data_IF_379180860179
#
_entry.id   IF_379180860179
#
_cell.length_a   1.000
_cell.length_b   1.000
_cell.length_c   1.000
_cell.angle_alpha   90.00
_cell.angle_beta   90.00
_cell.angle_gamma   90.00
#
_symmetry.space_group_name_H-M   'P 1'
#
loop_
_entity.id
_entity.type
_entity.pdbx_description
1 polymer ?
#
# COMPACT_ATOMS: atom_id res chain seq x y z
N UNK A 1 -9.82 -18.65 -23.72
CA UNK A 1 -11.68 -19.03 -23.85
C UNK A 1 -11.65 -17.20 -24.20
N UNK A 2 -13.06 -16.92 -24.74
CA UNK A 2 -13.63 -15.73 -25.02
C UNK A 2 -13.96 -15.42 -23.63
N UNK A 3 -13.82 -14.48 -22.97
CA UNK A 3 -14.47 -13.05 -22.07
C UNK A 3 -16.16 -13.55 -21.98
N UNK A 4 -16.41 -14.02 -21.00
CA UNK A 4 -17.82 -14.30 -20.44
C UNK A 4 -18.67 -13.39 -19.57
N UNK A 5 -19.65 -12.56 -19.64
CA UNK A 5 -20.22 -11.88 -19.23
C UNK A 5 -21.64 -12.78 -18.59
N UNK A 6 -21.51 -13.05 -17.34
CA UNK A 6 -22.87 -13.59 -17.10
C UNK A 6 -24.63 -12.91 -16.98
N UNK A 7 -24.99 -13.89 -17.00
CA UNK A 7 -26.51 -13.16 -17.78
C UNK A 7 -27.16 -12.45 -16.45
N UNK A 8 -26.51 -12.61 -15.41
CA UNK A 8 -27.20 -11.54 -13.42
C UNK A 8 -25.97 -10.42 -13.41
N UNK A 9 -24.90 -10.97 -14.07
CA UNK A 9 -24.17 -9.55 -14.08
C UNK A 9 -24.47 -8.02 -14.56
N UNK A 10 -24.86 -6.98 -14.52
CA UNK A 10 -25.17 -5.81 -14.06
C UNK A 10 -23.91 -5.13 -14.68
N UNK A 11 -23.67 -4.68 -16.18
CA UNK A 11 -23.10 -3.99 -16.29
C UNK A 11 -23.50 -2.77 -17.38
N UNK A 12 -23.50 -1.35 -16.55
CA UNK A 12 -23.97 -0.12 -17.41
C UNK A 12 -23.66 0.35 -18.35
N UNK A 13 -24.23 0.87 -19.37
CA UNK A 13 -24.14 1.26 -20.72
C UNK A 13 -23.42 2.99 -20.30
N UNK A 14 -21.92 2.60 -21.11
CA UNK A 14 -20.89 3.72 -21.00
C UNK A 14 -19.56 2.60 -20.05
N UNK A 15 -19.69 1.69 -19.06
CA UNK A 15 -18.39 0.66 -18.72
C UNK A 15 -17.53 0.15 -20.10
N UNK A 16 -16.46 0.56 -19.88
CA UNK A 16 -15.08 0.16 -21.02
C UNK A 16 -14.59 -1.28 -20.76
N UNK A 17 -14.93 -2.48 -21.61
CA UNK A 17 -14.17 -3.56 -21.34
C UNK A 17 -13.52 -4.01 -22.57
N UNK A 18 -12.04 -4.38 -21.82
CA UNK A 18 -10.81 -4.74 -22.37
C UNK A 18 -11.06 -6.21 -23.28
N UNK A 19 -10.18 -6.81 -23.72
CA UNK A 19 -10.43 -8.23 -24.21
C UNK A 19 -10.31 -9.07 -23.19
N UNK A 20 -11.46 -10.22 -23.30
CA UNK A 20 -11.28 -11.60 -22.92
C UNK A 20 -11.58 -11.38 -21.09
N UNK A 21 -12.33 -10.20 -20.67
CA UNK A 21 -13.05 -9.71 -19.41
C UNK A 21 -13.63 -10.60 -19.14
N UNK A 22 -13.76 -11.82 -18.22
CA UNK A 22 -15.11 -12.36 -17.45
C UNK A 22 -15.75 -11.91 -16.38
N UNK A 23 -17.11 -11.56 -16.34
CA UNK A 23 -17.69 -10.83 -15.47
C UNK A 23 -18.52 -12.25 -14.62
N UNK A 24 -18.44 -12.73 -13.59
CA UNK A 24 -19.37 -13.36 -12.87
C UNK A 24 -20.83 -13.03 -12.83
N UNK A 25 -21.46 -14.43 -12.17
CA UNK A 25 -22.61 -13.72 -11.59
C UNK A 25 -22.85 -13.10 -10.50
N UNK A 26 -24.14 -11.99 -10.46
CA UNK A 26 -24.29 -10.78 -9.18
C UNK A 26 -23.03 -9.48 -9.45
N UNK A 27 -22.58 -9.42 -10.47
CA UNK A 27 -21.68 -8.48 -10.40
C UNK A 27 -22.21 -7.36 -11.08
N UNK A 28 -21.82 -6.15 -10.38
CA UNK A 28 -22.03 -4.70 -10.92
C UNK A 28 -21.11 -3.85 -11.64
N UNK A 29 -21.16 -3.25 -12.93
CA UNK A 29 -19.86 -2.32 -13.69
C UNK A 29 -20.40 -1.38 -13.78
N UNK A 30 -20.27 -0.41 -12.94
CA UNK A 30 -20.81 1.07 -13.47
C UNK A 30 -20.47 1.95 -14.26
N UNK A 31 -21.37 2.99 -14.98
CA UNK A 31 -20.35 3.58 -16.06
C UNK A 31 -19.88 3.88 -16.77
N UNK A 32 -18.91 4.72 -15.52
CA UNK A 32 -17.49 4.95 -15.98
C UNK A 32 -16.25 3.96 -15.37
N UNK A 33 -16.38 2.47 -15.86
CA UNK A 33 -15.43 1.99 -14.72
C UNK A 33 -14.94 1.36 -16.58
N UNK A 34 -13.81 1.10 -16.20
CA UNK A 34 -12.47 0.64 -17.51
C UNK A 34 -12.03 -0.70 -16.70
N UNK A 35 -12.72 -1.69 -17.37
CA UNK A 35 -11.43 -3.09 -17.25
C UNK A 35 -10.92 -2.96 -18.19
N UNK A 36 -9.46 -3.60 -17.74
CA UNK A 36 -8.90 -4.06 -18.51
C UNK A 36 -8.80 -5.47 -19.17
N UNK A 37 -7.61 -5.82 -20.41
CA UNK A 37 -7.39 -7.22 -20.42
C UNK A 37 -7.41 -7.73 -19.61
N UNK A 38 -8.51 -9.19 -19.56
CA UNK A 38 -8.46 -10.06 -18.89
C UNK A 38 -8.94 -10.26 -17.39
N UNK A 39 -9.47 -9.27 -17.18
CA UNK A 39 -9.69 -8.71 -15.98
C UNK A 39 -10.58 -9.66 -15.18
N UNK A 40 -10.63 -10.39 -14.13
CA UNK A 40 -11.71 -11.37 -13.99
C UNK A 40 -12.52 -11.00 -12.65
N UNK A 41 -14.17 -10.49 -12.75
CA UNK A 41 -14.82 -10.07 -11.35
C UNK A 41 -15.26 -11.81 -10.92
N UNK A 42 -15.12 -12.34 -10.04
CA UNK A 42 -15.47 -13.98 -9.31
C UNK A 42 -17.35 -14.08 -9.63
N UNK A 43 -17.62 -13.04 -8.49
CA UNK A 43 -19.22 -12.99 -8.34
C UNK A 43 -19.46 -11.73 -7.11
N UNK A 44 -20.81 -11.33 -7.22
CA UNK A 44 -21.30 -10.46 -6.60
C UNK A 44 -19.96 -9.08 -6.29
N UNK A 45 -19.20 -8.91 -6.89
CA UNK A 45 -18.38 -7.48 -7.35
C UNK A 45 -19.10 -6.30 -7.48
N UNK A 46 -18.71 -5.65 -6.79
CA UNK A 46 -19.17 -4.10 -7.39
C UNK A 46 -18.31 -3.12 -7.60
N UNK A 47 -18.04 -2.88 -9.18
CA UNK A 47 -16.88 -1.63 -9.15
C UNK A 47 -17.77 -0.60 -9.89
N UNK A 48 -17.67 1.09 -9.40
CA UNK A 48 -18.53 1.85 -9.60
C UNK A 48 -17.42 3.08 -9.84
N UNK A 49 -17.92 4.23 -9.73
CA UNK A 49 -17.31 5.83 -10.38
C UNK A 49 -16.19 5.71 -11.32
N UNK A 50 -15.09 6.64 -11.40
CA UNK A 50 -14.44 6.70 -12.61
C UNK A 50 -13.16 5.78 -11.92
N UNK A 51 -13.66 4.67 -12.22
CA UNK A 51 -12.71 3.61 -11.81
C UNK A 51 -12.15 2.70 -12.91
N UNK A 52 -10.89 2.53 -12.95
CA UNK A 52 -9.79 1.97 -13.93
C UNK A 52 -9.37 0.69 -13.27
N UNK A 53 -9.55 -0.70 -13.82
CA UNK A 53 -8.87 -1.94 -13.10
C UNK A 53 -7.67 -2.22 -14.32
N UNK A 54 -6.91 -2.46 -13.77
CA UNK A 54 -5.84 -2.92 -15.14
C UNK A 54 -5.84 -4.13 -15.17
N UNK A 55 -4.88 -4.65 -16.23
CA UNK A 55 -4.96 -6.38 -17.10
C UNK A 55 -4.65 -7.26 -15.99
N UNK A 56 -5.38 -8.51 -15.69
CA UNK A 56 -5.34 -9.89 -15.81
C UNK A 56 -5.66 -9.73 -14.34
N UNK A 57 -6.18 -8.22 -13.91
CA UNK A 57 -6.41 -8.38 -12.32
C UNK A 57 -7.78 -9.03 -11.68
N UNK A 58 -7.65 -9.84 -10.71
CA UNK A 58 -8.43 -10.87 -10.33
C UNK A 58 -9.58 -10.25 -9.11
N UNK A 59 -10.87 -9.82 -9.40
CA UNK A 59 -11.22 -9.82 -8.15
C UNK A 59 -12.51 -10.46 -7.29
N UNK A 60 -12.38 -11.17 -5.86
CA UNK A 60 -13.52 -11.88 -5.08
C UNK A 60 -14.47 -11.35 -4.94
N UNK A 61 -15.70 -12.05 -4.36
CA UNK A 61 -16.81 -11.60 -3.92
C UNK A 61 -16.97 -10.66 -2.95
N UNK A 62 -18.01 -9.66 -3.32
CA UNK A 62 -18.28 -9.21 -2.41
C UNK A 62 -16.97 -7.88 -1.81
N UNK A 63 -15.94 -7.51 -3.39
CA UNK A 63 -15.45 -6.56 -3.04
C UNK A 63 -16.57 -5.48 -3.37
N UNK A 64 -15.98 -4.22 -2.45
CA UNK A 64 -16.53 -2.95 -3.14
C UNK A 64 -15.76 -1.75 -3.47
N UNK A 65 -15.31 -1.79 -5.17
CA UNK A 65 -14.32 -0.82 -5.34
C UNK A 65 -14.87 0.55 -5.92
N UNK A 66 -14.31 1.50 -6.20
CA UNK A 66 -14.44 2.85 -5.91
C UNK A 66 -15.70 3.42 -5.79
N UNK A 67 -16.43 2.65 -4.90
CA UNK A 67 -17.56 3.53 -4.59
C UNK A 67 -17.00 4.87 -3.49
N UNK A 68 -18.19 5.45 -3.19
CA UNK A 68 -17.56 6.80 -2.94
C UNK A 68 -16.80 6.82 -1.67
N UNK A 69 -15.90 7.96 -1.46
CA UNK A 69 -15.14 7.96 -0.31
C UNK A 69 -15.89 8.34 1.38
N UNK A 70 -14.76 7.63 2.31
CA UNK A 70 -15.66 7.20 3.75
C UNK A 70 -15.08 9.05 4.48
N UNK A 71 -15.27 9.88 3.52
CA UNK A 71 -15.20 11.21 3.74
C UNK A 71 -16.31 12.22 3.92
N UNK A 72 -16.49 12.96 5.14
CA UNK A 72 -17.72 13.50 5.35
C UNK A 72 -17.88 14.50 4.47
N UNK A 73 -16.62 15.29 3.89
CA UNK A 73 -16.29 16.50 3.35
C UNK A 73 -16.89 16.12 1.61
N UNK A 74 -16.69 14.86 1.24
CA UNK A 74 -16.84 14.36 0.35
C UNK A 74 -18.45 15.20 -0.55
N UNK A 75 -18.46 15.83 -1.34
CA UNK A 75 -19.61 16.25 -2.08
C UNK A 75 -20.08 15.81 -3.12
N UNK A 76 -19.40 14.85 -3.84
CA UNK A 76 -19.58 14.20 -5.03
C UNK A 76 -18.97 15.43 -6.49
N UNK A 77 -17.69 15.54 -5.82
CA UNK A 77 -16.78 16.21 -6.60
C UNK A 77 -16.16 14.57 -7.63
N UNK A 78 -15.76 15.16 -8.66
CA UNK A 78 -15.15 14.13 -9.41
C UNK A 78 -13.86 13.55 -9.34
N UNK A 79 -13.56 12.56 -8.79
CA UNK A 79 -12.80 11.52 -8.45
C UNK A 79 -12.45 10.32 -8.88
N UNK A 80 -11.00 9.72 -8.37
CA UNK A 80 -10.63 8.68 -9.27
C UNK A 80 -9.78 7.13 -8.56
N UNK A 81 -10.18 6.29 -9.47
CA UNK A 81 -9.28 5.26 -8.13
C UNK A 81 -8.76 4.53 -9.69
N UNK A 82 -7.52 4.39 -9.22
CA UNK A 82 -6.74 3.71 -10.45
C UNK A 82 -5.80 2.47 -10.07
N UNK A 83 -5.84 1.19 -10.49
CA UNK A 83 -6.15 -0.07 -10.20
C UNK A 83 -4.57 -0.22 -11.03
N UNK A 84 -3.76 -0.80 -10.81
CA UNK A 84 -2.53 -1.53 -11.72
C UNK A 84 -2.88 -2.87 -12.25
N UNK A 85 -2.52 -3.56 -13.30
CA UNK A 85 -2.48 -5.45 -13.41
C UNK A 85 -1.80 -6.20 -13.16
N UNK A 86 -2.05 -7.61 -12.98
CA UNK A 86 -2.13 -8.31 -12.33
C UNK A 86 -1.87 -8.22 -10.63
N UNK A 87 -3.35 -7.56 -10.41
CA UNK A 87 -3.71 -7.58 -8.88
C UNK A 87 -4.71 -8.69 -8.73
N UNK A 88 -4.21 -8.99 -7.04
CA UNK A 88 -5.26 -9.82 -6.47
C UNK A 88 -6.16 -9.55 -5.48
N UNK A 89 -7.32 -8.75 -5.46
CA UNK A 89 -8.48 -8.34 -4.69
C UNK A 89 -9.20 -9.49 -4.29
N UNK A 90 -9.00 -9.82 -2.94
CA UNK A 90 -10.00 -10.96 -2.44
C UNK A 90 -11.09 -10.31 -1.69
N UNK A 91 -12.15 -11.42 -1.34
CA UNK A 91 -13.42 -10.99 -0.85
C UNK A 91 -13.23 -10.44 0.40
N UNK A 92 -14.45 -9.06 0.32
CA UNK A 92 -14.89 -8.44 1.03
C UNK A 92 -14.06 -6.66 0.90
N UNK A 93 -13.07 -6.65 0.28
CA UNK A 93 -11.81 -5.98 0.11
C UNK A 93 -12.63 -4.62 -0.67
N UNK A 94 -12.51 -3.14 0.23
CA UNK A 94 -13.27 -2.16 -0.04
C UNK A 94 -11.73 -1.19 -0.81
N UNK A 95 -12.13 -0.09 -1.72
CA UNK A 95 -11.19 1.23 -2.29
C UNK A 95 -11.78 2.00 -2.37
N UNK A 96 -11.62 2.72 -2.59
CA UNK A 96 -11.99 3.85 -2.05
C UNK A 96 -11.22 5.03 -3.22
N UNK A 97 -11.77 5.95 -4.48
CA UNK A 97 -11.18 6.74 -4.81
C UNK A 97 -10.62 8.03 -3.92
N UNK A 98 -9.97 9.23 -4.67
CA UNK A 98 -9.49 10.17 -4.26
C UNK A 98 -10.81 11.42 -3.58
N UNK A 99 -10.30 12.45 -3.12
CA UNK A 99 -10.84 13.40 -2.41
C UNK A 99 -10.40 14.60 -3.26
N UNK A 100 -10.85 15.68 -3.52
CA UNK A 100 -10.57 16.99 -4.18
C UNK A 100 -9.43 17.37 -3.63
N UNK A 101 -9.50 17.17 -2.23
CA UNK A 101 -8.14 17.83 -1.13
C UNK A 101 -7.01 16.78 -1.13
N UNK A 102 -7.24 16.11 -1.58
CA UNK A 102 -6.31 15.33 -1.86
C UNK A 102 -5.79 14.52 -3.22
N UNK A 103 -5.84 15.27 -4.17
CA UNK A 103 -5.87 15.46 -5.40
C UNK A 103 -6.59 14.44 -6.36
N UNK A 104 -7.59 14.24 -6.02
CA UNK A 104 -8.71 13.56 -6.54
C UNK A 104 -8.30 12.20 -6.73
N UNK A 105 -7.13 11.42 -6.83
CA UNK A 105 -7.38 10.21 -7.12
C UNK A 105 -6.27 8.98 -6.09
N UNK A 106 -7.17 7.61 -5.85
CA UNK A 106 -6.15 6.92 -5.26
C UNK A 106 -5.64 6.06 -6.31
N UNK A 107 -4.62 5.65 -6.16
CA UNK A 107 -3.57 4.85 -7.55
C UNK A 107 -2.99 3.60 -6.12
N UNK A 108 -3.39 2.32 -7.12
CA UNK A 108 -2.62 0.97 -6.74
C UNK A 108 -1.73 0.54 -7.72
N UNK A 109 -0.26 0.13 -7.62
CA UNK A 109 0.32 -0.21 -8.37
C UNK A 109 0.30 -1.79 -8.70
N UNK A 110 0.59 -2.00 -9.72
CA UNK A 110 0.26 -3.22 -10.44
C UNK A 110 1.11 -4.63 -9.09
N UNK A 111 0.53 -6.05 -9.56
CA UNK A 111 0.73 -6.95 -8.66
C UNK A 111 0.71 -6.96 -7.42
N UNK A 112 0.01 -6.42 -6.73
CA UNK A 112 -0.52 -5.96 -5.47
C UNK A 112 -1.40 -7.39 -5.05
N UNK A 113 -1.73 -7.78 -3.62
CA UNK A 113 -2.29 -8.29 -3.23
C UNK A 113 -2.90 -8.04 -1.60
N UNK A 114 -4.25 -7.93 -2.10
CA UNK A 114 -5.22 -7.46 -0.91
C UNK A 114 -6.20 -8.71 -0.40
N UNK A 115 -5.59 -9.35 0.70
CA UNK A 115 -6.66 -10.28 1.38
C UNK A 115 -7.92 -9.94 1.87
N UNK A 116 -8.49 -11.15 2.38
CA UNK A 116 -10.35 -10.67 3.08
C UNK A 116 -10.15 -9.34 3.93
N UNK A 117 -11.59 -8.49 3.79
CA UNK A 117 -11.97 -7.34 3.63
C UNK A 117 -10.55 -6.11 4.52
N UNK A 118 -9.41 -6.26 3.46
CA UNK A 118 -8.43 -4.84 3.45
C UNK A 118 -9.36 -3.82 2.71
N UNK A 119 -8.93 -2.60 3.93
CA UNK A 119 -9.72 -1.34 3.20
C UNK A 119 -8.55 -0.32 2.86
N UNK A 120 -8.74 -0.05 1.85
CA UNK A 120 -7.63 0.94 0.46
C UNK A 120 -8.70 2.68 1.25
N UNK A 121 -7.78 3.55 1.98
CA UNK A 121 -8.97 4.44 2.29
C UNK A 121 -8.84 5.36 1.22
N UNK A 122 -9.17 6.72 1.14
CA UNK A 122 -9.13 7.99 -0.27
C UNK A 122 -7.70 8.52 -0.10
N UNK A 123 -7.49 8.82 -1.55
CA UNK A 123 -6.18 9.14 -1.52
C UNK A 123 -4.79 8.41 -1.21
N UNK A 124 -4.77 7.15 -0.89
CA UNK A 124 -4.05 6.30 -0.65
C UNK A 124 -3.08 6.31 -2.26
N UNK A 125 -1.56 6.36 -2.02
CA UNK A 125 -0.89 5.76 -3.30
C UNK A 125 0.05 4.46 -2.90
N UNK A 126 -0.68 3.33 -3.33
CA UNK A 126 -0.15 2.06 -2.30
C UNK A 126 1.17 1.92 -4.35
N UNK A 127 2.29 1.10 -3.60
CA UNK A 127 3.02 1.27 -5.15
C UNK A 127 3.02 -0.73 -5.45
N UNK A 128 3.65 -0.89 -6.16
CA UNK A 128 3.74 -2.28 -6.71
C UNK A 128 4.21 -3.63 -6.03
N UNK A 129 3.86 -4.75 -5.80
CA UNK A 129 3.97 -5.42 -5.32
C UNK A 129 3.83 -5.85 -3.97
N UNK A 130 2.77 -4.76 -3.08
CA UNK A 130 1.99 -4.41 -2.08
C UNK A 130 1.73 -5.77 -1.70
N UNK A 131 1.52 -6.35 -0.20
CA UNK A 131 0.59 -7.33 0.09
C UNK A 131 0.30 -6.63 1.68
N UNK A 132 -1.62 -6.63 1.83
CA UNK A 132 -2.29 -6.26 2.79
C UNK A 132 -3.06 -7.36 2.84
N UNK A 133 -2.27 -8.15 3.86
CA UNK A 133 -3.23 -9.20 4.62
C UNK A 133 -4.50 -8.94 5.35
N UNK A 134 -5.13 -9.70 5.86
CA UNK A 134 -6.76 -9.65 6.17
C UNK A 134 -7.06 -8.41 7.34
N UNK A 135 -8.10 -7.62 6.94
CA UNK A 135 -8.43 -6.70 7.86
C UNK A 135 -7.17 -5.36 8.17
N UNK A 136 -6.40 -5.26 7.40
CA UNK A 136 -5.49 -4.20 7.25
C UNK A 136 -6.56 -3.37 6.79
N UNK A 137 -6.25 -2.25 7.62
CA UNK A 137 -7.33 -0.95 7.32
C UNK A 137 -6.35 0.55 6.74
N UNK A 138 -6.18 1.04 6.11
CA UNK A 138 -5.77 2.22 5.90
C UNK A 138 -6.24 3.27 5.36
N UNK A 139 -5.90 4.08 6.43
CA UNK A 139 -6.74 5.70 6.90
C UNK A 139 -6.28 6.64 5.25
N UNK A 140 -7.06 7.54 4.97
CA UNK A 140 -6.97 8.16 4.06
C UNK A 140 -5.25 9.15 3.68
N UNK A 141 -4.69 9.45 2.34
CA UNK A 141 -3.66 9.80 2.46
C UNK A 141 -2.50 8.96 2.56
N UNK A 142 -2.46 7.94 3.00
CA UNK A 142 -1.03 7.32 2.90
C UNK A 142 -1.02 6.39 1.88
N UNK A 143 0.36 6.54 2.48
CA UNK A 143 1.64 6.35 0.99
C UNK A 143 2.32 5.05 1.19
N UNK A 144 2.31 3.61 0.64
CA UNK A 144 2.70 2.73 0.61
C UNK A 144 3.99 2.32 -0.15
N UNK A 145 4.51 2.11 -0.16
CA UNK A 145 6.48 1.98 -0.71
C UNK A 145 6.35 0.40 -1.75
N UNK A 146 6.99 0.47 -2.82
CA UNK A 146 7.24 -0.79 -3.45
C UNK A 146 7.50 -1.97 -2.16
N UNK A 147 6.50 -3.26 -2.48
CA UNK A 147 6.68 -4.28 -1.37
C UNK A 147 6.56 -4.65 -0.38
N UNK A 148 6.40 -3.62 -0.07
CA UNK A 148 5.72 -3.02 1.52
C UNK A 148 4.70 -4.65 1.99
N UNK A 149 5.00 -5.08 2.75
CA UNK A 149 3.84 -6.22 3.66
C UNK A 149 3.66 -6.01 4.60
N UNK A 150 2.00 -5.82 4.97
CA UNK A 150 1.39 -5.57 6.16
C UNK A 150 0.51 -6.48 6.86
N UNK A 151 0.77 -6.65 7.81
CA UNK A 151 0.30 -8.02 8.61
C UNK A 151 -1.04 -8.07 8.67
N UNK A 152 -1.71 -8.66 9.37
CA UNK A 152 -3.06 -9.34 9.48
C UNK A 152 -3.63 -8.11 10.33
N UNK A 153 -4.80 -7.25 10.21
CA UNK A 153 -5.08 -7.02 11.40
C UNK A 153 -4.47 -5.52 11.32
N UNK A 154 -3.27 -5.20 10.54
CA UNK A 154 -2.76 -3.92 10.67
C UNK A 154 -3.65 -2.43 10.57
N UNK A 155 -3.53 -1.28 11.40
CA UNK A 155 -4.13 -0.17 11.35
C UNK A 155 -3.23 1.06 10.78
N UNK A 156 -3.66 1.44 9.85
CA UNK A 156 -2.41 3.12 9.47
C UNK A 156 -3.04 4.05 9.60
N UNK A 157 -3.15 4.98 10.24
CA UNK A 157 -2.99 6.21 10.51
C UNK A 157 -3.33 7.13 8.97
N UNK A 158 -4.27 8.09 9.13
CA UNK A 158 -4.00 8.81 7.73
C UNK A 158 -2.49 9.57 7.81
N UNK A 159 -2.19 9.84 6.46
CA UNK A 159 -1.24 10.74 6.48
C UNK A 159 0.21 10.36 6.55
N UNK A 160 0.33 8.88 7.26
CA UNK A 160 1.66 7.69 7.12
C UNK A 160 1.84 7.33 6.06
N UNK A 161 3.22 7.32 5.97
CA UNK A 161 3.81 6.81 4.96
C UNK A 161 5.06 5.20 5.21
N UNK A 162 4.81 4.46 4.51
CA UNK A 162 5.30 3.09 4.54
C UNK A 162 6.16 2.86 3.40
N UNK A 163 7.74 2.59 3.87
CA UNK A 163 8.79 2.99 2.72
C UNK A 163 8.37 1.45 2.00
N UNK A 164 9.51 1.47 1.25
CA UNK A 164 9.85 0.07 0.37
C UNK A 164 9.97 -0.89 1.41
N UNK A 165 9.59 -2.31 1.23
CA UNK A 165 9.92 -3.39 1.65
C UNK A 165 9.84 -3.41 3.10
N UNK A 166 9.23 -2.64 3.66
CA UNK A 166 9.26 -2.63 4.68
C UNK A 166 7.93 -3.55 5.68
N UNK A 167 8.27 -4.24 6.92
CA UNK A 167 7.12 -4.97 7.28
C UNK A 167 6.18 -4.80 8.31
N UNK A 168 5.19 -4.53 8.57
CA UNK A 168 4.26 -4.29 9.45
C UNK A 168 3.81 -5.38 10.43
N UNK A 169 4.05 -6.16 11.76
CA UNK A 169 3.54 -7.14 11.94
C UNK A 169 2.19 -7.40 12.59
N UNK A 170 1.59 -7.88 12.21
CA UNK A 170 0.05 -8.35 12.54
C UNK A 170 -0.54 -7.38 13.66
N UNK A 171 -1.59 -6.86 13.60
CA UNK A 171 -2.70 -6.08 15.16
C UNK A 171 -1.79 -4.78 15.32
N UNK A 172 -0.46 -4.15 14.37
CA UNK A 172 0.07 -3.09 14.70
C UNK A 172 -0.60 -1.81 14.63
N UNK A 173 -0.46 -0.68 15.49
CA UNK A 173 -1.34 0.45 15.29
C UNK A 173 -0.51 1.61 14.19
N UNK A 174 -0.31 1.50 13.30
CA UNK A 174 0.92 2.68 12.71
C UNK A 174 0.56 3.80 12.69
N UNK A 175 0.96 5.14 13.44
CA UNK A 175 0.49 6.00 13.48
C UNK A 175 1.88 7.14 13.23
N UNK A 176 3.06 6.56 12.70
CA UNK A 176 4.08 7.30 12.46
C UNK A 176 5.02 6.88 10.81
N UNK A 177 5.41 7.60 10.57
CA UNK A 177 6.27 7.11 9.10
C UNK A 177 7.35 6.05 9.27
N UNK A 178 7.51 5.32 8.60
CA UNK A 178 8.00 3.18 8.92
C UNK A 178 9.23 4.05 7.56
N UNK A 179 10.21 3.84 7.99
CA UNK A 179 11.65 3.90 6.69
C UNK A 179 11.52 2.53 6.19
N UNK A 180 12.09 3.33 4.52
CA UNK A 180 12.34 1.30 3.62
C UNK A 180 13.09 0.53 4.48
N UNK A 181 13.03 -0.81 3.78
CA UNK A 181 13.30 -1.78 4.88
C UNK A 181 12.45 -1.90 6.50
N UNK A 182 12.37 -1.09 7.05
CA UNK A 182 12.28 -1.14 8.51
C UNK A 182 11.17 -2.43 8.62
N UNK A 183 11.19 -2.88 9.95
CA UNK A 183 10.12 -3.62 10.45
C UNK A 183 9.43 -2.79 11.53
N UNK A 184 7.82 -2.33 11.78
CA UNK A 184 7.52 -1.84 12.55
C UNK A 184 6.59 -3.36 13.59
N UNK A 185 6.44 -2.86 15.31
CA UNK A 185 5.66 -3.75 15.31
C UNK A 185 5.01 -3.18 16.97
N UNK A 186 3.73 -3.63 17.26
CA UNK A 186 3.16 -3.46 18.24
C UNK A 186 1.69 -2.44 18.16
N UNK A 187 0.64 -2.29 18.99
CA UNK A 187 -0.36 -1.75 18.71
C UNK A 187 0.03 -0.04 18.87
N UNK A 188 1.41 0.34 19.12
CA UNK A 188 1.68 1.70 18.66
C UNK A 188 3.08 1.09 18.24
N UNK A 189 2.99 0.95 17.17
CA UNK A 189 4.17 0.66 16.49
C UNK A 189 5.55 1.48 16.43
N UNK A 190 6.02 1.05 16.69
CA UNK A 190 7.53 0.89 17.14
C UNK A 190 8.87 0.46 16.06
N UNK A 191 9.59 1.12 15.69
CA UNK A 191 10.64 0.56 14.52
C UNK A 191 11.19 -0.69 15.69
N UNK A 192 11.71 -1.71 15.04
CA UNK A 192 11.95 -2.89 15.48
C UNK A 192 13.27 -3.61 14.61
N UNK A 193 13.86 -2.86 13.57
CA UNK A 193 15.17 -3.07 13.30
C UNK A 193 14.54 -3.11 11.67
N UNK A 194 15.42 -3.84 11.24
CA UNK A 194 15.18 -3.72 9.71
C UNK A 194 14.62 -5.25 8.93
N UNK A 195 14.02 -5.48 7.98
CA UNK A 195 13.42 -6.79 7.36
C UNK A 195 14.25 -7.32 6.65
N UNK A 196 15.05 -8.15 7.55
CA UNK A 196 16.42 -8.78 7.13
C UNK A 196 15.92 -9.87 6.14
N UNK A 197 14.54 -10.99 7.10
CA UNK A 197 14.47 -11.85 6.44
C UNK A 197 13.53 -11.55 5.21
N UNK A 198 12.97 -10.72 5.12
CA UNK A 198 11.98 -10.25 3.39
C UNK A 198 13.04 -9.94 2.59
N UNK A 199 14.44 -9.28 3.03
CA UNK A 199 14.99 -8.68 2.33
C UNK A 199 15.92 -10.13 1.16
N UNK A 200 16.68 -10.65 2.81
CA UNK A 200 16.61 -12.70 1.91
C UNK A 200 16.17 -13.32 0.69
N UNK A 201 14.76 -12.94 1.28
CA UNK A 201 13.91 -13.76 0.26
C UNK A 201 13.93 -13.11 -1.04
N UNK A 202 13.89 -11.78 -1.16
CA UNK A 202 13.68 -11.15 -2.71
C UNK A 202 14.96 -10.83 -2.79
N UNK A 203 16.52 -11.61 -2.65
CA UNK A 203 17.73 -11.88 -3.58
C UNK A 203 18.37 -10.55 -2.78
N UNK A 204 18.45 -9.75 -2.14
CA UNK A 204 19.24 -8.74 -1.66
C UNK A 204 20.75 -9.22 -1.41
N UNK A 205 21.84 -8.59 -1.22
CA UNK A 205 23.18 -9.59 -1.19
C UNK A 205 23.58 -9.38 0.00
N UNK A 206 24.34 -9.97 0.75
CA UNK A 206 24.58 -9.94 2.13
C UNK A 206 25.25 -8.98 2.33
N UNK A 207 26.16 -8.03 1.26
CA UNK A 207 26.87 -6.81 1.59
C UNK A 207 25.83 -5.71 1.30
N UNK A 208 24.87 -5.56 0.71
CA UNK A 208 23.76 -4.61 0.70
C UNK A 208 23.24 -5.00 1.93
N UNK A 209 22.74 -6.09 2.46
CA UNK A 209 22.12 -6.16 3.75
C UNK A 209 23.33 -5.63 4.93
N UNK A 210 24.13 -5.80 4.73
CA UNK A 210 25.38 -5.35 5.88
C UNK A 210 25.60 -3.80 5.84
N UNK A 211 25.19 -2.90 4.79
CA UNK A 211 25.22 -1.61 4.71
C UNK A 211 23.96 -1.27 4.96
N UNK A 212 22.95 -1.82 5.13
CA UNK A 212 21.64 -1.23 5.21
C UNK A 212 21.83 -1.29 6.91
N UNK A 213 22.02 -2.67 7.92
CA UNK A 213 22.80 -2.28 9.12
C UNK A 213 23.52 -1.26 9.33
N UNK A 214 24.51 -1.42 9.10
CA UNK A 214 25.58 -0.24 9.42
C UNK A 214 24.46 1.53 9.45
N UNK A 215 23.78 1.47 8.05
CA UNK A 215 22.97 2.78 7.88
C UNK A 215 22.08 2.56 8.81
N UNK A 216 21.62 1.94 9.80
CA UNK A 216 20.20 2.01 10.63
C UNK A 216 21.28 2.34 12.11
N UNK A 217 22.21 1.38 12.13
CA UNK A 217 22.83 2.02 13.91
C UNK A 217 23.38 3.34 13.42
N UNK A 218 23.84 4.37 12.47
CA UNK A 218 24.23 5.70 12.39
C UNK A 218 23.47 6.55 12.35
N UNK A 219 22.15 6.01 11.94
CA UNK A 219 20.79 6.62 11.90
C UNK A 219 19.82 6.80 13.57
N UNK A 220 20.07 5.54 14.26
CA UNK A 220 19.43 5.48 15.21
C UNK A 220 20.17 5.38 16.32
N UNK A 221 21.53 5.46 16.71
CA UNK A 221 22.61 5.07 17.50
C UNK A 221 23.31 6.36 17.28
N UNK A 222 23.61 6.70 16.43
CA UNK A 222 24.72 8.07 15.82
C UNK A 222 24.20 9.18 16.92
N UNK A 223 25.59 10.07 17.36
CA UNK A 223 24.88 11.50 17.81
C UNK A 223 24.72 12.42 17.09
N UNK A 224 24.90 13.60 17.74
CA UNK A 224 23.60 14.63 16.87
C UNK A 224 22.10 14.74 16.47
N UNK A 225 22.08 15.57 15.62
CA UNK A 225 20.36 15.81 15.36
C UNK A 225 19.83 14.98 14.18
N UNK A 226 18.55 14.19 14.28
CA UNK A 226 18.12 13.57 12.84
C UNK A 226 18.82 14.38 11.91
N UNK A 227 18.80 15.64 11.27
CA UNK A 227 19.43 15.77 10.15
C UNK A 227 20.60 15.77 9.67
N UNK A 228 21.18 15.91 10.94
CA UNK A 228 22.74 15.73 10.31
C UNK A 228 23.02 13.86 10.24
N UNK A 229 22.59 13.41 10.69
CA UNK A 229 22.67 12.01 10.63
C UNK A 229 22.40 11.62 9.37
N UNK A 230 21.24 12.15 8.69
CA UNK A 230 20.42 11.86 7.72
C UNK A 230 21.79 12.31 6.40
N UNK A 231 22.60 13.60 7.09
CA UNK A 231 23.12 14.26 6.07
C UNK A 231 25.07 13.77 6.02
N UNK A 232 25.16 12.85 6.90
CA UNK A 232 26.05 11.68 7.20
C UNK A 232 25.99 10.67 6.36
N UNK A 233 24.37 9.93 6.72
CA UNK A 233 23.93 9.07 5.59
C UNK A 233 24.38 9.42 4.67
N UNK A 234 24.03 10.24 3.56
CA UNK A 234 23.96 10.51 2.58
C UNK A 234 25.24 10.73 1.87
N UNK A 235 26.32 11.09 2.86
CA UNK A 235 27.63 10.84 2.13
C UNK A 235 28.87 9.78 2.13
N UNK A 236 28.41 9.19 3.65
CA UNK A 236 29.16 7.98 3.94
C UNK A 236 28.44 6.54 2.85
N UNK A 237 27.27 6.38 2.53
CA UNK A 237 26.75 5.34 1.84
C UNK A 237 26.46 5.82 0.26
N UNK A 238 27.01 7.19 -0.29
CA UNK A 238 26.91 7.76 -1.49
C UNK A 238 26.69 6.97 -2.57
N UNK A 239 27.51 5.67 -2.81
CA UNK A 239 27.07 4.53 -3.82
C UNK A 239 25.85 3.66 -3.32
N UNK A 240 25.49 3.63 -2.16
CA UNK A 240 24.80 2.36 -1.94
C UNK A 240 23.14 2.57 -1.76
N UNK A 241 22.32 2.65 -3.43
CA UNK A 241 21.30 3.04 -3.41
C UNK A 241 20.46 2.36 -2.20
N UNK A 242 20.49 1.50 -1.46
CA UNK A 242 19.26 0.97 -1.15
C UNK A 242 19.41 1.94 0.14
N UNK A 243 20.69 2.67 0.87
CA UNK A 243 20.73 3.40 1.97
C UNK A 243 20.11 4.64 1.29
N UNK A 244 20.53 5.09 -0.04
CA UNK A 244 20.21 6.60 -0.74
C UNK A 244 18.26 6.36 -0.53
N UNK A 245 17.99 5.33 -0.52
CA UNK A 245 16.52 5.12 -0.30
C UNK A 245 15.88 5.18 0.79
N UNK A 246 16.55 5.36 1.89
CA UNK A 246 16.30 5.82 3.36
C UNK A 246 16.26 6.89 3.10
N UNK A 247 17.36 7.61 2.91
CA UNK A 247 18.04 9.24 2.91
C UNK A 247 16.55 9.83 1.94
N UNK A 248 16.36 10.02 1.10
CA UNK A 248 15.36 9.99 -0.11
C UNK A 248 13.99 9.97 0.62
N UNK A 249 13.51 9.26 1.27
CA UNK A 249 12.36 8.77 2.26
C UNK A 249 12.66 10.09 3.56
N UNK A 250 13.59 9.94 4.03
CA UNK A 250 13.63 10.82 4.90
C UNK A 250 13.53 12.43 4.47
N UNK A 251 14.22 12.68 3.76
CA UNK A 251 14.61 14.12 3.22
C UNK A 251 13.17 14.43 2.50
N UNK A 252 12.98 13.51 2.35
CA UNK A 252 11.39 14.13 1.61
C UNK A 252 10.06 14.50 2.93
N UNK A 253 10.74 14.18 3.99
CA UNK A 253 9.94 14.65 4.98
C UNK A 253 8.06 14.01 4.92
N UNK A 254 7.49 14.17 5.51
CA UNK A 254 5.96 13.63 5.72
C UNK A 254 5.06 14.66 6.85
N UNK A 255 4.18 14.67 6.70
CA UNK A 255 3.33 14.96 8.20
C UNK A 255 3.04 14.39 8.90
N UNK A 256 3.92 13.25 9.60
CA UNK A 256 4.27 12.38 10.11
C UNK A 256 5.63 12.11 10.98
N UNK A 257 5.44 11.88 12.21
CA UNK A 257 7.60 11.74 12.79
C UNK A 257 7.44 10.09 12.43
N UNK A 258 8.54 10.26 12.26
CA UNK A 258 9.28 8.65 12.11
C UNK A 258 8.97 7.80 13.47
N UNK A 259 8.32 6.29 12.71
CA UNK A 259 8.49 5.44 13.89
C UNK A 259 10.48 5.55 14.06
N UNK A 260 10.52 5.10 15.42
CA UNK A 260 12.06 5.27 16.29
C UNK A 260 11.76 4.13 16.99
N UNK A 261 13.23 3.24 17.42
CA UNK A 261 13.21 2.46 18.26
C UNK A 261 12.75 2.60 19.75
N UNK A 262 12.12 1.66 20.53
CA UNK A 262 11.51 2.08 21.78
C UNK A 262 13.08 2.56 22.59
N UNK A 263 12.47 3.25 23.36
CA UNK A 263 14.07 3.53 24.38
C UNK A 263 13.97 2.28 25.15
N UNK A 264 15.32 1.65 24.86
CA UNK A 264 15.85 0.16 26.09
C UNK A 264 15.47 0.72 27.12
N UNK A 265 14.59 -0.78 27.41
CA UNK A 265 14.53 -0.97 29.42
C UNK A 265 16.15 -1.59 29.10
N UNK A 266 16.80 -1.04 29.54
CA UNK A 266 18.49 -0.67 29.76
C UNK A 266 18.19 -3.37 30.23
N UNK A 267 18.92 -3.47 29.58
CA UNK A 267 19.29 -5.15 30.34
C UNK A 267 19.78 -5.16 31.84
N UNK A 268 18.32 -5.58 32.47
CA UNK A 268 18.75 -5.63 33.92
C UNK A 268 17.89 -6.47 34.22
N UNK A 269 18.77 -8.08 34.27
CA UNK A 269 18.46 -9.17 34.73
C UNK A 269 19.16 -10.44 33.56
#
# INVERSE_FOLDING_TARGET
MKGAIHPTAVVEDGARLGADVEIGPFCHVGPQTTLGDGVRLVSHVAVAGDTTVGARTVIFPFASIGHPPQDLKYRGEPVRLSIGDDCLIREGVTMNPGTAGGGSETVVGPRSVFLANSHVGHDCRIGEGVVMSNNVMLGGHCQIGDFANLGGGVAVHQFVRIGAYAFVGGLAGVEHDLIPFGIALGNRAALAGLNVVGLKRRGFSHETIHELRRAYKMLFNGGGTLKERIDDLAEVFADQEAVQQIVAFLRQGGDRAICVPRAGKDEQG
#
